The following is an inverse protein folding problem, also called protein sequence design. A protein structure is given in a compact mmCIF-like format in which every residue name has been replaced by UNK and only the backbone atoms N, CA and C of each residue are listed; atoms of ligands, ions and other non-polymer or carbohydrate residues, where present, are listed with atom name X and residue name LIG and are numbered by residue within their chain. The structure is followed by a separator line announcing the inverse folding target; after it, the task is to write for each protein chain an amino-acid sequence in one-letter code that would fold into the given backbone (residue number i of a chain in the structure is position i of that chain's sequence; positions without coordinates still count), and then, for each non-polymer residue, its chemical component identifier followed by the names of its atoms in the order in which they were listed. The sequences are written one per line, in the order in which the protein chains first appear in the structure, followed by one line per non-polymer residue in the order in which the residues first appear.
data_IF_030279028549
#
_entry.id   IF_030279028549
#
_cell.length_a   1.000
_cell.length_b   1.000
_cell.length_c   1.000
_cell.angle_alpha   90.00
_cell.angle_beta   90.00
_cell.angle_gamma   90.00
#
_symmetry.space_group_name_H-M   'P 1'
#
loop_
_entity.id
_entity.type
_entity.pdbx_description
1 polymer ?
#
# COMPACT_ATOMS: atom_id res chain seq x y z
N UNK A 1 21.50 7.61 -3.33
CA UNK A 1 20.21 6.51 -2.95
C UNK A 1 19.46 6.27 -4.42
N UNK A 2 18.80 5.09 -4.37
CA UNK A 2 17.86 5.06 -5.56
C UNK A 2 16.71 5.75 -5.50
N UNK A 3 15.99 6.68 -6.59
CA UNK A 3 15.27 6.96 -7.16
C UNK A 3 13.62 5.76 -7.96
N UNK A 4 13.10 4.89 -7.29
CA UNK A 4 12.21 4.16 -7.48
C UNK A 4 11.28 4.58 -8.43
N UNK A 5 10.69 4.40 -9.60
CA UNK A 5 9.67 4.73 -9.87
C UNK A 5 8.06 4.04 -9.73
N UNK A 6 8.62 2.56 -9.22
CA UNK A 6 7.31 1.61 -8.66
C UNK A 6 8.10 0.92 -7.76
N UNK A 7 7.28 0.62 -6.54
CA UNK A 7 7.56 0.20 -5.71
C UNK A 7 6.14 -1.03 -4.81
N UNK A 8 6.85 -2.28 -5.00
CA UNK A 8 5.80 -3.07 -4.71
C UNK A 8 5.81 -3.67 -3.29
N UNK A 9 5.19 -3.52 -2.60
CA UNK A 9 4.94 -3.99 -0.76
C UNK A 9 4.10 -5.11 -0.82
N UNK A 10 4.22 -6.18 0.12
CA UNK A 10 3.52 -7.07 1.16
C UNK A 10 3.16 -7.05 1.90
N UNK A 11 2.16 -6.86 2.40
CA UNK A 11 2.39 -6.74 3.79
C UNK A 11 3.22 -6.26 4.86
N UNK A 12 3.59 -4.64 4.15
CA UNK A 12 4.05 -4.05 4.96
C UNK A 12 4.02 -3.35 6.51
N UNK A 13 2.84 -3.67 6.75
CA UNK A 13 2.64 -3.02 8.24
C UNK A 13 2.40 -4.14 9.10
N UNK A 14 2.85 -5.63 8.95
CA UNK A 14 2.67 -6.79 9.99
C UNK A 14 3.99 -6.55 10.88
N UNK A 15 4.02 -7.05 11.99
CA UNK A 15 4.04 -6.76 13.16
C UNK A 15 4.78 -5.53 13.49
N UNK A 16 3.74 -4.42 13.08
CA UNK A 16 4.06 -2.50 13.66
C UNK A 16 3.26 -2.66 14.27
N UNK A 17 3.74 -1.83 16.12
CA UNK A 17 2.72 -1.21 16.37
C UNK A 17 1.92 -0.04 15.61
N UNK A 18 0.86 0.83 16.30
CA UNK A 18 -0.05 1.41 15.76
C UNK A 18 0.40 2.74 15.23
N UNK A 19 1.89 3.70 16.07
CA UNK A 19 2.93 4.79 15.61
C UNK A 19 3.96 4.09 14.39
N UNK A 20 4.08 2.81 14.53
CA UNK A 20 4.90 2.31 13.52
C UNK A 20 4.04 1.93 11.84
N UNK A 21 2.79 1.86 11.87
CA UNK A 21 1.52 1.74 11.14
C UNK A 21 1.96 3.01 10.66
N UNK A 22 1.35 4.39 11.65
CA UNK A 22 1.11 5.57 10.97
C UNK A 22 2.66 6.38 10.53
N UNK A 23 3.67 6.16 10.83
CA UNK A 23 5.04 6.14 10.48
C UNK A 23 5.20 5.72 8.85
N UNK A 24 4.73 4.05 8.42
CA UNK A 24 4.46 3.76 7.15
C UNK A 24 3.77 4.11 6.31
N UNK A 25 2.26 4.80 6.47
CA UNK A 25 1.29 5.66 5.89
C UNK A 25 2.09 6.39 5.44
N UNK A 26 2.71 7.29 6.77
CA UNK A 26 3.32 8.98 6.08
C UNK A 26 4.40 8.97 5.18
N UNK A 27 5.16 7.90 5.30
CA UNK A 27 6.14 7.39 4.21
C UNK A 27 5.74 7.21 2.57
N UNK A 28 4.37 6.65 2.75
CA UNK A 28 4.23 5.75 1.36
C UNK A 28 2.97 6.54 0.72
N UNK A 29 2.78 7.78 1.39
CA UNK A 29 2.04 9.39 0.89
C UNK A 29 3.10 10.05 0.01
N UNK A 30 4.22 10.26 1.09
CA UNK A 30 5.35 11.03 0.77
C UNK A 30 5.75 10.49 -0.33
N UNK A 31 5.65 8.91 -0.83
CA UNK A 31 6.91 8.55 -2.05
C UNK A 31 6.03 8.77 -3.05
N UNK A 32 4.16 8.69 -2.84
CA UNK A 32 3.09 8.74 -4.24
C UNK A 32 3.31 10.21 -4.52
N UNK A 33 3.38 11.28 -3.73
CA UNK A 33 3.38 12.59 -3.71
C UNK A 33 4.59 13.09 -4.74
N UNK A 34 5.68 12.16 -4.37
CA UNK A 34 7.17 12.70 -5.45
C UNK A 34 6.45 11.83 -6.73
N UNK A 35 5.60 11.31 -7.19
CA UNK A 35 5.42 10.67 -8.03
C UNK A 35 6.01 9.44 -8.78
N UNK A 36 6.06 8.59 -7.02
CA UNK A 36 6.44 6.91 -7.24
C UNK A 36 5.14 6.23 -7.26
N UNK A 37 4.67 5.18 -7.84
CA UNK A 37 3.61 4.16 -8.08
C UNK A 37 4.19 3.54 -7.23
N UNK A 38 3.30 2.76 -6.57
CA UNK A 38 3.51 2.00 -5.40
C UNK A 38 1.97 0.74 -5.58
N UNK A 39 2.43 -0.32 -5.46
CA UNK A 39 1.62 -1.48 -5.00
C UNK A 39 1.76 -2.20 -4.11
N UNK A 40 0.69 -2.39 -3.60
CA UNK A 40 0.66 -2.88 -1.86
C UNK A 40 -0.82 -3.83 -1.68
N UNK A 41 -0.03 -5.06 -1.51
CA UNK A 41 -0.70 -5.95 -0.94
C UNK A 41 -0.97 -5.93 0.16
N UNK A 42 -2.32 -6.14 0.95
CA UNK A 42 -2.53 -5.91 2.32
C UNK A 42 -4.29 -6.58 2.62
N UNK A 43 -4.39 -7.01 3.56
CA UNK A 43 -5.76 -8.04 4.49
C UNK A 43 -6.30 -6.55 4.99
N UNK A 44 -5.92 -5.91 5.52
CA UNK A 44 -6.16 -4.49 6.54
C UNK A 44 -6.92 -3.23 5.86
N UNK A 45 -8.47 -3.37 5.72
CA UNK A 45 -9.73 -2.61 5.21
C UNK A 45 -8.95 -1.16 5.55
N UNK A 46 -8.64 -0.76 6.62
CA UNK A 46 -8.02 0.45 7.00
C UNK A 46 -6.98 0.82 6.47
N UNK A 47 -5.57 -0.12 6.10
CA UNK A 47 -4.91 0.69 5.69
C UNK A 47 -4.61 0.70 3.84
N UNK A 48 -6.09 -0.10 3.38
CA UNK A 48 -6.81 -0.22 1.71
C UNK A 48 -7.08 1.22 1.92
N UNK A 49 -8.42 1.65 2.72
CA UNK A 49 -8.62 2.63 2.81
C UNK A 49 -7.95 4.35 2.76
N UNK A 50 -6.75 4.24 3.48
CA UNK A 50 -5.89 5.58 3.75
C UNK A 50 -4.85 5.60 3.04
N UNK A 51 -4.64 4.40 2.22
CA UNK A 51 -3.33 4.54 1.29
C UNK A 51 -3.79 4.43 -0.51
N UNK A 52 -4.74 3.39 -0.98
CA UNK A 52 -5.05 2.93 -2.11
C UNK A 52 -5.89 3.75 -2.81
N UNK A 53 -5.40 4.56 -3.94
CA UNK A 53 -6.72 4.70 -5.10
C UNK A 53 -7.46 3.86 -5.43
N UNK A 54 -7.07 3.07 -6.07
CA UNK A 54 -7.36 1.67 -6.77
C UNK A 54 -7.32 0.21 -6.19
N UNK A 55 -8.57 0.04 -5.70
CA UNK A 55 -8.18 -1.36 -5.09
C UNK A 55 -8.36 -2.64 -5.90
N UNK A 56 -7.96 -3.83 -6.27
CA UNK A 56 -8.43 -4.90 -6.47
C UNK A 56 -8.62 -5.69 -5.17
N UNK A 57 -9.11 -6.91 -5.44
CA UNK A 57 -9.91 -8.35 -4.76
C UNK A 57 -9.16 -9.04 -5.45
N UNK A 58 -8.22 -9.79 -4.67
CA UNK A 58 -7.72 -11.16 -5.67
C UNK A 58 -8.51 -12.59 -5.28
N UNK A 59 -9.49 -13.06 -5.42
CA UNK A 59 -10.08 -14.63 -4.89
C UNK A 59 -10.35 -15.52 -6.14
N UNK A 60 -9.74 -16.72 -5.77
CA UNK A 60 -9.45 -17.51 -6.59
C UNK A 60 -8.27 -17.77 -8.10
N UNK A 61 -7.39 -16.98 -7.75
CA UNK A 61 -6.59 -16.57 -9.07
C UNK A 61 -7.02 -15.99 -9.65
N UNK A 62 -7.95 -14.80 -9.32
CA UNK A 62 -8.76 -14.21 -10.49
C UNK A 62 -8.58 -13.00 -9.39
N UNK A 63 -8.23 -11.32 -10.47
CA UNK A 63 -8.08 -10.10 -10.09
C UNK A 63 -9.34 -9.19 -10.14
N UNK A 64 -10.00 -8.99 -9.18
CA UNK A 64 -11.53 -7.81 -9.43
C UNK A 64 -10.80 -5.91 -9.25
N UNK A 65 -11.73 -5.71 -9.88
CA UNK A 65 -11.66 -4.24 -9.46
C UNK A 65 -12.43 -4.07 -8.24
N UNK A 66 -12.40 -3.14 -6.93
CA UNK A 66 -13.53 -3.49 -6.38
C UNK A 66 -13.86 -1.18 -6.89
N UNK A 67 -15.27 -1.21 -7.30
CA UNK A 67 -15.32 -0.07 -7.48
C UNK A 67 -15.87 0.72 -6.43
#
# INVERSE_FOLDING_TARGET
MEKPKFIILDEPMNGLDKSGVDDIRNLLKLLKDKGVTILLASHNSDDINILCEDVYEMDNGYLNKLD
#
